data_IF_910427972986
#
_entry.id   IF_910427972986
#
_cell.length_a   1.000
_cell.length_b   1.000
_cell.length_c   1.000
_cell.angle_alpha   90.00
_cell.angle_beta   90.00
_cell.angle_gamma   90.00
#
_symmetry.space_group_name_H-M   'P 1'
#
loop_
_entity.id
_entity.type
_entity.pdbx_description
1 polymer ?
#
# COMPACT_ATOMS: atom_id res chain seq x y z
N UNK A 1 -54.13 20.42 -7.65
CA UNK A 1 -53.09 19.51 -8.57
C UNK A 1 -53.80 17.96 -8.69
N UNK A 2 -54.40 18.58 -10.14
CA UNK A 2 -54.96 17.36 -10.92
C UNK A 2 -54.79 16.20 -11.16
N UNK A 3 -55.33 15.20 -9.87
CA UNK A 3 -54.94 13.60 -10.19
C UNK A 3 -54.42 12.70 -11.84
N UNK A 4 -54.82 13.80 -12.69
CA UNK A 4 -55.10 13.51 -14.36
C UNK A 4 -53.31 13.85 -14.72
N UNK A 5 -52.60 15.21 -14.14
CA UNK A 5 -51.24 15.72 -14.33
C UNK A 5 -50.03 14.65 -14.03
N UNK A 6 -50.65 14.21 -12.25
CA UNK A 6 -49.85 13.01 -12.34
C UNK A 6 -49.79 12.12 -12.75
N UNK A 7 -50.63 11.48 -13.35
CA UNK A 7 -50.60 10.14 -14.12
C UNK A 7 -50.09 10.45 -15.39
N UNK A 8 -50.19 11.37 -16.06
CA UNK A 8 -49.48 12.16 -17.35
C UNK A 8 -48.04 12.12 -16.89
N UNK A 9 -47.44 12.60 -15.82
CA UNK A 9 -45.72 12.82 -15.39
C UNK A 9 -45.63 11.17 -14.91
N UNK A 10 -46.27 10.21 -14.99
CA UNK A 10 -46.14 8.40 -14.96
C UNK A 10 -45.76 8.02 -16.18
N UNK A 11 -46.87 8.80 -17.55
CA UNK A 11 -46.37 7.72 -18.31
C UNK A 11 -45.50 8.55 -19.49
N UNK A 12 -44.89 9.56 -18.92
CA UNK A 12 -44.11 9.89 -19.92
C UNK A 12 -42.58 9.26 -19.08
N UNK A 13 -41.89 8.31 -20.58
CA UNK A 13 -40.48 8.16 -19.89
C UNK A 13 -39.35 8.64 -19.81
N UNK A 14 -39.63 10.04 -19.57
CA UNK A 14 -38.28 10.69 -19.85
C UNK A 14 -38.56 11.12 -18.31
N UNK A 15 -39.69 11.81 -17.39
CA UNK A 15 -39.99 12.07 -16.31
C UNK A 15 -39.84 10.79 -15.37
N UNK A 16 -39.76 9.32 -15.92
CA UNK A 16 -40.19 8.04 -15.21
C UNK A 16 -38.78 8.13 -14.99
N UNK A 17 -37.71 8.01 -15.89
CA UNK A 17 -36.46 7.73 -15.84
C UNK A 17 -35.55 8.65 -15.04
N UNK A 18 -35.37 10.37 -15.05
CA UNK A 18 -34.80 10.87 -13.90
C UNK A 18 -35.67 11.13 -12.73
N UNK A 19 -36.94 10.38 -12.67
CA UNK A 19 -37.23 10.64 -11.04
C UNK A 19 -36.72 9.02 -10.21
N UNK A 20 -36.60 7.78 -11.39
CA UNK A 20 -36.07 6.82 -10.58
C UNK A 20 -34.56 6.87 -10.30
N UNK A 21 -33.54 7.95 -11.07
CA UNK A 21 -32.86 8.05 -11.15
C UNK A 21 -32.30 9.35 -9.29
N UNK A 22 -33.37 9.94 -9.41
CA UNK A 22 -33.27 10.66 -8.61
C UNK A 22 -33.42 9.72 -6.81
N UNK A 23 -34.37 9.14 -7.33
CA UNK A 23 -35.26 8.16 -6.07
C UNK A 23 -33.79 7.07 -5.82
N UNK A 24 -32.56 6.35 -6.74
CA UNK A 24 -31.67 5.46 -6.32
C UNK A 24 -30.47 6.90 -5.80
N UNK A 25 -30.34 7.88 -6.28
CA UNK A 25 -29.41 8.24 -6.02
C UNK A 25 -29.73 8.84 -4.51
N UNK A 26 -31.13 8.98 -4.18
CA UNK A 26 -31.63 9.65 -2.78
C UNK A 26 -30.81 8.37 -1.88
N UNK A 27 -31.63 6.85 -1.93
CA UNK A 27 -31.09 5.56 -1.57
C UNK A 27 -29.44 5.56 -1.28
N UNK A 28 -29.07 5.69 -2.36
CA UNK A 28 -27.50 5.63 -2.41
C UNK A 28 -26.83 6.74 -1.15
N UNK A 29 -27.05 8.00 -1.28
CA UNK A 29 -26.88 9.23 -0.07
C UNK A 29 -27.47 8.55 0.97
N UNK A 30 -28.75 7.97 1.34
CA UNK A 30 -28.99 7.75 2.77
C UNK A 30 -28.36 6.59 3.43
N UNK A 31 -27.94 5.68 2.14
CA UNK A 31 -27.35 3.98 2.48
C UNK A 31 -25.76 4.81 2.91
N UNK A 32 -24.99 5.89 2.48
CA UNK A 32 -23.61 6.55 2.95
C UNK A 32 -23.83 7.01 4.00
N UNK A 33 -24.68 7.69 4.42
CA UNK A 33 -25.00 8.76 5.68
C UNK A 33 -25.04 7.96 6.51
N UNK A 34 -25.66 6.41 6.78
CA UNK A 34 -25.88 5.65 7.66
C UNK A 34 -24.90 4.93 7.87
N UNK A 35 -23.68 4.54 6.80
CA UNK A 35 -22.45 3.69 7.16
C UNK A 35 -21.92 4.74 7.91
N UNK A 36 -21.99 5.96 7.66
CA UNK A 36 -21.15 7.22 8.10
C UNK A 36 -20.83 7.32 9.95
N UNK A 37 -22.27 7.36 10.07
CA UNK A 37 -23.12 7.76 10.85
C UNK A 37 -23.00 6.43 12.43
N UNK A 38 -23.34 5.22 11.42
CA UNK A 38 -22.82 3.57 12.44
C UNK A 38 -21.34 3.87 12.78
N UNK A 39 -20.15 3.88 11.55
CA UNK A 39 -19.44 3.77 12.04
C UNK A 39 -18.50 4.74 13.00
N UNK A 40 -19.09 6.14 13.32
CA UNK A 40 -18.66 7.38 13.94
C UNK A 40 -18.98 6.96 15.59
N UNK A 41 -20.43 6.15 15.20
CA UNK A 41 -21.20 5.43 17.08
C UNK A 41 -20.49 4.37 17.11
N UNK A 42 -19.85 3.57 16.35
CA UNK A 42 -18.88 2.69 16.46
C UNK A 42 -17.25 2.85 17.19
N UNK A 43 -17.05 3.61 16.31
CA UNK A 43 -15.47 4.15 16.84
C UNK A 43 -15.23 5.13 18.26
N UNK A 44 -16.64 5.33 18.59
CA UNK A 44 -17.23 6.53 19.68
C UNK A 44 -17.29 5.64 20.35
N UNK A 45 -17.50 4.37 20.57
CA UNK A 45 -17.90 3.38 21.71
C UNK A 45 -16.40 2.45 22.21
N UNK A 46 -15.62 2.56 21.30
CA UNK A 46 -14.20 1.66 21.29
C UNK A 46 -13.36 2.94 21.52
N UNK A 47 -13.71 3.91 22.22
CA UNK A 47 -12.81 5.03 22.47
C UNK A 47 -11.70 5.42 21.07
N UNK A 48 -11.87 5.10 20.49
CA UNK A 48 -11.50 5.65 19.03
C UNK A 48 -12.22 6.66 18.65
N UNK A 49 -11.03 8.12 18.65
CA UNK A 49 -11.24 9.23 18.45
C UNK A 49 -11.25 9.43 16.55
N UNK A 50 -12.09 9.23 15.80
CA UNK A 50 -12.67 9.45 14.68
C UNK A 50 -11.68 10.78 14.29
N UNK A 51 -11.14 10.85 12.94
CA UNK A 51 -10.65 11.89 12.53
C UNK A 51 -9.09 11.66 11.94
N UNK A 52 -7.53 13.28 11.98
CA UNK A 52 -6.66 13.04 12.06
C UNK A 52 -5.70 14.03 13.25
N UNK A 53 -6.77 13.82 14.57
CA UNK A 53 -6.60 14.23 15.43
C UNK A 53 -5.35 14.03 16.26
N UNK A 54 -5.14 12.50 16.22
CA UNK A 54 -3.87 11.15 16.42
C UNK A 54 -2.76 11.59 15.68
N UNK A 55 -2.65 12.26 14.79
CA UNK A 55 -1.64 12.71 14.28
C UNK A 55 -0.46 13.56 14.80
N UNK A 56 -1.35 14.12 15.74
CA UNK A 56 -0.32 15.52 16.44
C UNK A 56 -0.10 14.66 18.02
N UNK A 57 -0.20 13.32 18.38
CA UNK A 57 0.35 12.84 19.32
C UNK A 57 1.46 11.88 19.48
N UNK A 58 2.09 11.57 20.24
CA UNK A 58 3.63 11.05 20.42
C UNK A 58 2.89 9.28 19.68
N UNK A 59 4.23 8.91 18.68
CA UNK A 59 3.98 8.03 18.07
C UNK A 59 4.21 6.36 19.44
N UNK A 60 5.19 6.80 20.14
CA UNK A 60 5.35 5.89 21.24
C UNK A 60 6.25 4.39 20.61
N UNK A 61 5.92 4.42 19.74
CA UNK A 61 6.65 3.05 18.85
C UNK A 61 7.32 2.97 17.84
N UNK A 62 8.61 2.36 17.48
CA UNK A 62 9.92 2.82 16.28
C UNK A 62 9.49 2.28 15.05
N UNK A 63 9.42 3.67 14.33
CA UNK A 63 9.31 3.68 13.04
C UNK A 63 10.93 3.44 11.81
N UNK A 64 11.57 3.67 12.10
CA UNK A 64 12.85 3.50 11.22
C UNK A 64 13.60 2.77 12.23
N UNK A 65 14.69 2.35 11.07
CA UNK A 65 16.04 1.42 12.16
C UNK A 65 16.80 2.75 12.38
N UNK A 66 17.51 2.62 13.49
CA UNK A 66 18.64 3.80 13.78
C UNK A 66 19.78 4.39 13.15
N UNK A 67 20.13 3.09 12.22
CA UNK A 67 21.40 3.12 11.20
C UNK A 67 20.50 4.37 10.04
N UNK A 68 19.27 3.93 10.03
CA UNK A 68 18.46 4.62 8.71
C UNK A 68 17.73 5.90 8.65
N UNK A 69 17.93 6.32 10.03
CA UNK A 69 16.88 7.46 10.00
C UNK A 69 17.35 8.92 9.55
N UNK A 70 16.77 9.05 8.42
CA UNK A 70 17.03 10.23 7.61
C UNK A 70 16.26 10.98 8.05
N UNK A 71 15.16 11.03 9.05
CA UNK A 71 14.58 12.08 9.02
C UNK A 71 14.73 12.80 10.69
N UNK A 72 15.49 11.95 11.78
CA UNK A 72 15.46 12.65 12.77
C UNK A 72 14.39 11.99 13.29
N UNK A 73 14.02 10.87 13.21
CA UNK A 73 12.93 10.12 14.22
C UNK A 73 13.25 9.58 15.50
N UNK A 74 12.90 10.04 16.00
CA UNK A 74 12.73 10.03 17.97
C UNK A 74 11.48 9.07 18.43
N UNK A 75 11.80 7.99 19.38
CA UNK A 75 10.43 7.17 19.46
C UNK A 75 9.90 7.98 20.15
N UNK A 76 10.46 9.06 21.75
CA UNK A 76 9.83 9.37 22.65
C UNK A 76 9.32 10.95 22.24
N UNK A 77 9.43 10.91 21.21
CA UNK A 77 9.31 12.77 21.04
C UNK A 77 8.42 12.77 19.61
N UNK A 78 8.97 12.24 18.37
CA UNK A 78 7.76 12.22 17.23
C UNK A 78 6.58 11.73 17.03
N UNK A 79 5.55 12.82 16.58
CA UNK A 79 4.76 12.75 16.42
C UNK A 79 4.34 11.15 15.24
N UNK A 80 2.77 10.96 15.23
CA UNK A 80 2.16 10.03 13.89
C UNK A 80 2.18 10.46 12.73
N UNK A 81 2.35 11.74 12.84
CA UNK A 81 3.06 12.39 11.25
C UNK A 81 4.31 12.15 11.30
N UNK A 82 5.08 12.76 12.24
CA UNK A 82 6.58 12.52 11.90
C UNK A 82 6.51 11.01 11.66
N UNK A 83 5.86 9.80 11.73
CA UNK A 83 5.81 8.33 11.52
C UNK A 83 5.73 8.55 10.24
N UNK A 84 4.61 8.92 9.53
CA UNK A 84 4.41 8.93 8.53
C UNK A 84 4.97 9.70 7.25
N UNK A 85 6.03 10.63 7.50
CA UNK A 85 6.50 11.20 6.66
C UNK A 85 7.91 10.37 7.12
N UNK A 86 8.24 9.99 8.10
CA UNK A 86 9.64 8.82 7.73
C UNK A 86 9.46 7.80 7.26
N UNK A 87 8.33 7.42 7.05
CA UNK A 87 7.75 6.07 6.38
C UNK A 87 7.84 6.36 4.57
N UNK A 88 7.34 7.46 4.18
CA UNK A 88 7.58 8.13 2.95
C UNK A 88 8.87 8.48 2.58
N UNK A 89 9.60 9.17 3.07
CA UNK A 89 11.39 9.50 3.48
C UNK A 89 11.81 7.56 2.82
N UNK A 90 11.87 7.11 3.77
CA UNK A 90 12.52 5.72 3.97
C UNK A 90 11.87 5.14 2.40
N UNK A 91 9.89 5.33 1.99
CA UNK A 91 10.05 4.52 0.94
C UNK A 91 10.69 5.09 -0.41
N UNK A 92 10.40 6.37 -0.41
CA UNK A 92 11.25 6.77 -1.81
C UNK A 92 12.64 6.49 -1.46
N UNK A 93 13.38 6.75 -0.66
CA UNK A 93 14.70 6.56 -0.77
C UNK A 93 14.83 5.02 -1.11
N UNK A 94 14.31 4.15 -0.98
CA UNK A 94 14.43 2.48 -1.29
C UNK A 94 14.56 2.65 -2.73
N UNK A 95 12.90 3.01 -3.03
CA UNK A 95 12.43 3.16 -4.29
C UNK A 95 13.36 3.52 -5.33
N UNK A 96 14.05 5.00 -5.03
CA UNK A 96 15.35 5.60 -5.77
C UNK A 96 16.36 4.52 -6.15
N UNK A 97 16.58 4.20 -4.93
CA UNK A 97 18.16 3.27 -4.51
C UNK A 97 17.63 2.24 -5.92
N UNK A 98 16.37 1.48 -5.51
CA UNK A 98 16.10 0.22 -6.51
C UNK A 98 15.74 0.68 -7.84
N UNK A 99 15.40 1.70 -8.19
CA UNK A 99 15.30 2.02 -9.66
C UNK A 99 16.74 1.84 -10.33
N UNK A 100 17.61 2.31 -9.52
CA UNK A 100 19.03 3.25 -10.31
C UNK A 100 19.88 1.10 -10.34
N UNK A 101 19.49 0.95 -9.31
CA UNK A 101 20.03 -0.68 -9.30
C UNK A 101 19.24 -1.85 -10.22
N UNK A 102 18.29 -1.80 -10.76
CA UNK A 102 17.47 -2.57 -11.18
C UNK A 102 17.88 -2.02 -12.91
N UNK A 103 17.79 -0.50 -13.04
CA UNK A 103 18.26 -0.52 -14.11
C UNK A 103 19.77 -0.91 -14.78
N UNK A 104 20.48 -0.81 -13.51
CA UNK A 104 21.77 -1.38 -14.05
C UNK A 104 21.94 -2.42 -14.47
N UNK A 105 21.40 -3.65 -13.46
CA UNK A 105 21.28 -5.14 -13.94
C UNK A 105 20.28 -5.18 -14.68
N UNK A 106 19.58 -4.73 -14.89
CA UNK A 106 18.39 -4.94 -16.40
C UNK A 106 19.33 -4.35 -17.56
N UNK A 107 20.00 -3.51 -17.55
CA UNK A 107 20.70 -3.50 -18.77
C UNK A 107 22.00 -4.22 -19.13
N UNK A 108 22.29 -4.50 -18.25
CA UNK A 108 23.42 -5.74 -18.15
C UNK A 108 22.72 -6.79 -18.68
N UNK A 109 21.95 -7.56 -18.36
CA UNK A 109 20.97 -8.93 -18.23
C UNK A 109 20.47 -8.94 -19.70
N UNK A 110 20.18 -7.50 -20.19
CA UNK A 110 19.18 -7.29 -21.52
C UNK A 110 20.71 -7.57 -22.72
N UNK A 111 21.72 -6.53 -22.59
CA UNK A 111 22.49 -6.88 -23.52
C UNK A 111 23.09 -8.76 -23.63
N UNK A 112 23.45 -8.67 -21.96
CA UNK A 112 23.56 -10.68 -22.45
C UNK A 112 22.75 -11.11 -23.31
N UNK A 113 21.23 -10.86 -22.98
CA UNK A 113 20.64 -12.05 -23.48
C UNK A 113 20.41 -11.74 -25.07
N UNK A 114 20.84 -10.51 -25.95
CA UNK A 114 21.60 -10.21 -27.09
C UNK A 114 22.79 -11.06 -27.50
N UNK A 115 23.74 -11.48 -26.27
CA UNK A 115 25.10 -12.13 -26.91
C UNK A 115 24.70 -13.26 -28.29
N UNK A 116 25.53 -13.11 -29.00
CA UNK A 116 26.09 -14.27 -30.03
C UNK A 116 26.36 -15.77 -29.48
N UNK A 117 26.44 -15.86 -28.38
CA UNK A 117 27.15 -16.65 -27.44
C UNK A 117 26.13 -17.19 -27.14
N UNK A 118 25.18 -18.70 -27.34
CA UNK A 118 24.43 -19.28 -27.46
C UNK A 118 24.37 -19.41 -25.51
N UNK A 119 25.20 -20.19 -24.93
CA UNK A 119 25.13 -20.09 -23.51
C UNK A 119 24.91 -18.68 -22.41
N UNK A 120 25.38 -18.03 -23.05
CA UNK A 120 25.06 -16.73 -22.26
C UNK A 120 23.75 -16.19 -22.29
N UNK A 121 23.07 -16.07 -23.76
CA UNK A 121 22.19 -15.78 -24.20
C UNK A 121 20.92 -16.60 -23.47
N UNK A 122 21.35 -18.21 -23.67
CA UNK A 122 20.37 -18.71 -22.52
C UNK A 122 20.30 -18.81 -21.59
N UNK A 123 21.58 -18.71 -20.65
CA UNK A 123 21.48 -18.13 -19.22
C UNK A 123 20.78 -16.61 -19.00
N UNK A 124 21.27 -15.71 -19.63
CA UNK A 124 20.46 -14.32 -19.35
C UNK A 124 19.15 -14.47 -19.32
N UNK A 125 18.23 -15.40 -20.44
CA UNK A 125 17.42 -15.45 -21.01
C UNK A 125 16.38 -16.23 -19.84
N UNK A 126 16.94 -17.92 -19.41
CA UNK A 126 16.64 -18.49 -17.83
C UNK A 126 16.14 -17.74 -16.66
N UNK A 127 17.43 -16.57 -16.41
CA UNK A 127 17.53 -15.75 -15.65
C UNK A 127 15.65 -14.83 -15.87
N UNK A 128 16.00 -14.37 -16.86
CA UNK A 128 14.70 -13.39 -17.05
C UNK A 128 13.19 -14.14 -16.55
N UNK A 129 13.31 -15.25 -17.46
CA UNK A 129 12.24 -15.82 -17.30
C UNK A 129 11.52 -16.40 -15.41
N UNK A 130 13.15 -16.87 -15.32
CA UNK A 130 12.31 -17.31 -13.97
C UNK A 130 12.05 -15.99 -12.66
N UNK A 131 12.58 -14.77 -13.37
CA UNK A 131 12.49 -13.65 -12.74
C UNK A 131 10.80 -13.51 -12.79
N UNK A 132 10.59 -13.29 -14.26
CA UNK A 132 9.32 -12.98 -14.56
C UNK A 132 8.03 -13.89 -13.87
N UNK A 133 8.08 -15.49 -14.12
CA UNK A 133 7.01 -16.30 -13.90
C UNK A 133 7.10 -16.22 -12.58
N UNK A 134 7.92 -15.66 -11.38
CA UNK A 134 7.36 -15.84 -10.20
C UNK A 134 6.70 -14.59 -9.25
N UNK A 135 5.94 -14.54 -8.69
CA UNK A 135 5.03 -13.50 -8.30
C UNK A 135 6.17 -12.44 -7.43
N UNK A 136 6.03 -11.38 -7.39
CA UNK A 136 7.00 -9.89 -6.78
C UNK A 136 7.15 -10.45 -5.43
N UNK A 137 5.71 -10.74 -4.47
CA UNK A 137 5.36 -11.52 -3.18
C UNK A 137 6.32 -12.56 -2.89
N UNK A 138 6.53 -13.76 -4.09
CA UNK A 138 7.05 -14.25 -3.20
C UNK A 138 8.83 -14.07 -3.36
N UNK A 139 9.46 -13.11 -4.14
CA UNK A 139 11.04 -12.84 -4.23
C UNK A 139 11.08 -12.31 -3.11
N UNK A 140 10.17 -11.28 -2.24
CA UNK A 140 10.15 -10.76 -0.98
C UNK A 140 10.34 -11.61 0.09
N UNK A 141 9.20 -12.43 0.40
CA UNK A 141 9.62 -13.72 0.84
C UNK A 141 10.60 -14.54 0.96
N UNK A 142 10.96 -15.01 -0.30
CA UNK A 142 12.29 -15.88 0.03
C UNK A 142 13.11 -14.87 0.23
N UNK A 143 13.53 -13.89 -0.18
CA UNK A 143 14.60 -12.65 1.01
C UNK A 143 14.64 -12.52 2.16
N UNK A 144 13.50 -12.30 2.54
CA UNK A 144 13.20 -12.18 3.99
C UNK A 144 13.15 -13.26 4.67
N UNK A 145 12.42 -14.52 4.25
CA UNK A 145 12.72 -15.67 5.17
C UNK A 145 14.10 -16.31 5.05
N UNK A 146 14.67 -16.71 3.97
CA UNK A 146 15.50 -17.46 3.27
C UNK A 146 17.10 -17.15 3.49
N UNK A 147 16.96 -15.29 3.20
CA UNK A 147 18.56 -14.58 3.71
C UNK A 147 18.34 -14.04 4.77
N UNK A 148 17.62 -12.66 5.22
CA UNK A 148 17.45 -12.00 5.86
C UNK A 148 17.58 -12.41 7.47
N UNK A 149 16.72 -13.29 7.25
CA UNK A 149 16.38 -14.26 8.98
C UNK A 149 17.47 -15.02 9.34
N UNK A 150 17.91 -15.59 8.39
CA UNK A 150 18.98 -16.75 8.31
C UNK A 150 20.27 -16.09 8.84
N UNK A 151 20.53 -15.06 8.04
CA UNK A 151 21.92 -13.90 8.37
C UNK A 151 21.69 -13.49 9.71
N UNK A 152 20.46 -12.98 10.26
CA UNK A 152 20.51 -12.37 11.34
C UNK A 152 20.60 -13.21 12.70
N UNK A 153 20.07 -14.85 12.33
CA UNK A 153 19.86 -15.53 13.56
C UNK A 153 21.33 -16.27 13.36
N UNK A 154 22.15 -16.17 12.74
CA UNK A 154 23.84 -16.57 12.40
C UNK A 154 24.41 -15.64 13.41
N UNK A 155 24.12 -13.90 13.30
CA UNK A 155 24.86 -13.38 14.09
C UNK A 155 24.11 -13.38 15.33
N UNK A 156 22.93 -13.24 15.56
CA UNK A 156 22.30 -12.82 16.97
C UNK A 156 22.51 -14.82 18.09
N UNK A 157 22.75 -15.77 17.65
CA UNK A 157 22.88 -16.99 18.15
C UNK A 157 23.73 -16.70 19.21
N UNK A 158 23.49 -16.80 20.72
CA UNK A 158 24.45 -16.79 21.63
C UNK A 158 25.35 -17.70 21.40
N UNK A 159 26.80 -17.42 21.50
CA UNK A 159 27.97 -18.19 21.65
C UNK A 159 27.69 -19.71 22.98
N UNK A 160 28.03 -21.17 22.44
CA UNK A 160 27.61 -21.82 23.07
C UNK A 160 28.63 -21.89 24.42
N UNK A 161 29.39 -20.84 24.63
CA UNK A 161 30.64 -20.85 25.08
C UNK A 161 30.06 -19.49 26.32
N UNK A 162 29.17 -19.11 26.58
CA UNK A 162 28.85 -17.95 27.86
C UNK A 162 28.21 -18.54 29.00
#
# INVERSE_FOLDING_TARGET
MNMQSILRLWYDERYRRILIQIIAFAVFLAFVLFIIDNTQTNLKRLNITPGFAFMDDIAGFMATYPNFNLTGFDVNTSTHFDVYITGLVNTLTVAAAGIVLATIVGFIVGILRLSNNVLISFLASAYVEGMRNVPLLLWILIWYFAVILNICLLYTSPSPRD
#
